data_IF_200857557137
#
_entry.id   IF_200857557137
#
_cell.length_a   1.000
_cell.length_b   1.000
_cell.length_c   1.000
_cell.angle_alpha   90.00
_cell.angle_beta   90.00
_cell.angle_gamma   90.00
#
_symmetry.space_group_name_H-M   'P 1'
#
loop_
_entity.id
_entity.type
_entity.pdbx_description
1 polymer ?
#
# COMPACT_ATOMS: atom_id res chain seq x y z
N UNK A 1 -7.08 -18.10 1.10
CA UNK A 1 -5.93 -17.22 1.54
C UNK A 1 -6.32 -17.04 3.20
N UNK A 2 -5.60 -17.86 4.09
CA UNK A 2 -6.00 -18.41 5.41
C UNK A 2 -6.20 -16.47 6.21
N UNK A 3 -7.34 -16.72 7.16
CA UNK A 3 -7.76 -16.00 8.36
C UNK A 3 -6.91 -15.93 9.53
N UNK A 4 -5.73 -16.49 9.56
CA UNK A 4 -4.59 -16.45 10.46
C UNK A 4 -3.86 -15.24 9.84
N UNK A 5 -3.65 -14.41 9.10
CA UNK A 5 -2.65 -13.69 8.59
C UNK A 5 -3.00 -11.92 9.55
N UNK A 6 -4.50 -12.79 9.93
CA UNK A 6 -4.84 -11.19 10.33
C UNK A 6 -5.87 -11.28 11.99
N UNK A 7 -5.38 -12.51 12.32
CA UNK A 7 -5.87 -12.43 13.98
C UNK A 7 -4.98 -11.93 14.65
N UNK A 8 -3.51 -11.90 14.20
CA UNK A 8 -2.57 -10.42 14.95
C UNK A 8 -3.58 -8.70 15.35
N UNK A 9 -4.47 -8.25 14.45
CA UNK A 9 -4.95 -7.08 14.23
C UNK A 9 -6.38 -7.29 14.85
N UNK A 10 -6.75 -7.84 15.17
CA UNK A 10 -8.86 -8.58 16.08
C UNK A 10 -8.51 -8.52 17.45
N UNK A 11 -9.16 -8.14 17.98
CA UNK A 11 -9.59 -8.59 19.46
C UNK A 11 -10.14 -9.61 19.77
N UNK A 12 -9.82 -10.27 20.94
CA UNK A 12 -10.70 -11.19 21.57
C UNK A 12 -12.19 -11.34 21.15
N UNK A 13 -12.67 -12.79 20.58
CA UNK A 13 -14.07 -12.70 20.42
C UNK A 13 -14.71 -11.28 18.80
N UNK A 14 -13.66 -10.77 17.99
CA UNK A 14 -13.86 -9.90 16.72
C UNK A 14 -14.11 -10.73 15.44
N UNK A 15 -14.73 -10.72 15.03
CA UNK A 15 -14.75 -11.77 13.98
C UNK A 15 -14.85 -10.65 12.62
N UNK A 16 -13.86 -11.47 11.19
CA UNK A 16 -14.45 -10.90 10.08
C UNK A 16 -15.50 -10.80 9.71
N UNK A 17 -16.21 -9.86 9.00
CA UNK A 17 -17.68 -10.31 7.94
C UNK A 17 -16.76 -9.72 6.53
N UNK A 18 -16.08 -8.94 6.19
CA UNK A 18 -15.67 -8.52 4.57
C UNK A 18 -14.00 -8.36 5.02
N UNK A 19 -13.49 -8.89 4.07
CA UNK A 19 -12.35 -8.10 3.70
C UNK A 19 -12.00 -7.84 2.19
N UNK A 20 -11.44 -6.84 1.47
CA UNK A 20 -11.17 -6.45 0.73
C UNK A 20 -9.27 -6.56 0.80
N UNK A 21 -8.75 -7.40 0.09
CA UNK A 21 -7.40 -7.52 0.00
C UNK A 21 -7.27 -7.24 -1.14
N UNK A 22 -6.44 -5.92 -1.97
CA UNK A 22 -6.20 -6.03 -3.51
C UNK A 22 -5.41 -6.68 -3.83
N UNK A 23 -5.46 -7.30 -4.94
CA UNK A 23 -4.74 -8.22 -5.62
C UNK A 23 -3.62 -7.91 -6.11
N UNK A 24 -2.64 -8.68 -5.41
CA UNK A 24 -1.23 -8.53 -5.69
C UNK A 24 -0.68 -6.75 -5.89
N UNK A 25 0.55 -6.78 -5.91
CA UNK A 25 1.48 -5.55 -5.70
C UNK A 25 1.29 -4.69 -6.98
N UNK A 26 0.20 -3.94 -6.98
CA UNK A 26 0.35 -2.83 -7.98
C UNK A 26 1.43 -1.63 -8.08
N UNK A 27 2.48 -1.89 -8.68
CA UNK A 27 3.24 -1.13 -8.48
C UNK A 27 1.90 0.72 -9.04
N UNK A 28 1.90 1.07 -7.71
CA UNK A 28 0.99 2.59 -7.45
C UNK A 28 1.96 3.07 -7.87
N UNK A 29 2.24 3.43 -9.29
CA UNK A 29 2.80 5.20 -9.26
C UNK A 29 2.32 6.14 -9.14
N UNK A 30 2.59 6.24 -8.00
CA UNK A 30 2.01 7.67 -7.46
C UNK A 30 2.88 8.37 -8.36
N UNK A 31 2.18 9.39 -9.45
CA UNK A 31 2.78 10.69 -10.70
C UNK A 31 3.66 10.20 -11.43
N UNK A 32 3.22 8.71 -11.77
CA UNK A 32 3.65 8.59 -13.11
C UNK A 32 4.81 7.86 -13.71
N UNK A 33 5.43 7.06 -14.64
CA UNK A 33 6.44 6.33 -14.75
C UNK A 33 8.02 6.82 -14.38
N UNK A 34 7.83 8.14 -13.93
CA UNK A 34 9.20 8.73 -14.21
C UNK A 34 10.16 8.47 -13.28
N UNK A 35 9.79 8.37 -11.73
CA UNK A 35 11.17 8.22 -10.62
C UNK A 35 11.24 6.33 -10.67
N UNK A 36 10.31 5.61 -11.08
CA UNK A 36 11.06 4.45 -11.37
C UNK A 36 11.82 4.04 -12.44
N UNK A 37 11.65 5.25 -13.69
CA UNK A 37 12.40 5.22 -14.77
C UNK A 37 13.82 5.65 -14.18
N UNK A 38 13.64 6.57 -13.65
CA UNK A 38 14.93 7.73 -13.30
C UNK A 38 16.08 6.45 -12.43
N UNK A 39 15.14 5.66 -11.14
CA UNK A 39 15.27 5.01 -10.17
C UNK A 39 16.29 3.60 -11.23
N UNK A 40 15.81 3.19 -12.19
CA UNK A 40 16.28 2.03 -13.22
C UNK A 40 17.85 2.40 -13.74
N UNK A 41 17.34 3.83 -14.27
CA UNK A 41 19.03 4.18 -14.84
C UNK A 41 20.79 4.30 -13.61
N UNK A 42 19.80 5.20 -12.85
CA UNK A 42 20.85 4.50 -11.49
C UNK A 42 20.91 3.51 -11.20
N UNK A 43 20.29 2.45 -11.26
CA UNK A 43 20.96 1.27 -10.89
C UNK A 43 21.38 0.61 -11.72
N UNK A 44 21.49 0.98 -13.17
CA UNK A 44 22.31 0.63 -14.03
C UNK A 44 23.79 1.41 -14.49
N UNK A 45 23.35 2.66 -14.31
CA UNK A 45 24.95 3.14 -14.12
C UNK A 45 25.90 3.02 -13.12
N UNK A 46 25.25 2.60 -11.79
CA UNK A 46 25.77 1.59 -10.77
C UNK A 46 26.46 0.45 -10.73
N UNK A 47 25.51 -0.38 -11.71
CA UNK A 47 26.20 -1.71 -11.90
C UNK A 47 27.30 -1.64 -13.25
N UNK A 48 27.04 -0.80 -14.03
CA UNK A 48 28.51 -0.88 -15.20
C UNK A 48 29.24 0.13 -14.73
N UNK A 49 29.71 0.79 -14.13
CA UNK A 49 30.84 1.68 -13.08
C UNK A 49 31.62 0.55 -11.74
N UNK A 50 30.47 -0.54 -11.14
CA UNK A 50 31.15 -1.16 -10.65
C UNK A 50 31.66 -2.67 -11.45
N UNK A 51 30.97 -3.36 -12.24
CA UNK A 51 31.51 -4.11 -13.69
C UNK A 51 32.66 -3.72 -14.35
N UNK A 52 33.15 -2.48 -14.50
CA UNK A 52 34.00 -1.99 -15.21
C UNK A 52 35.48 -1.49 -14.27
N UNK A 53 34.84 -0.85 -13.63
CA UNK A 53 35.71 0.39 -12.89
C UNK A 53 36.14 -0.26 -11.72
N UNK A 54 35.17 -1.06 -11.14
CA UNK A 54 35.47 -1.90 -9.77
C UNK A 54 35.39 -0.80 -8.43
N UNK A 55 34.65 0.26 -8.85
CA UNK A 55 34.74 1.86 -8.15
C UNK A 55 34.13 1.26 -6.97
N UNK A 56 34.66 0.94 -5.57
CA UNK A 56 33.46 0.64 -4.65
C UNK A 56 32.35 1.64 -4.46
N UNK A 57 32.79 2.78 -4.52
CA UNK A 57 31.94 4.31 -4.46
C UNK A 57 30.25 4.07 -5.48
N UNK A 58 30.13 2.90 -6.46
CA UNK A 58 29.31 2.80 -7.29
C UNK A 58 28.25 1.54 -6.67
N UNK A 59 28.44 1.71 -5.61
CA UNK A 59 27.18 0.56 -4.27
C UNK A 59 26.41 1.96 -4.16
N UNK A 60 26.85 3.13 -3.68
CA UNK A 60 25.58 4.30 -3.49
C UNK A 60 24.96 4.44 -4.66
N UNK A 61 25.07 4.36 -5.59
CA UNK A 61 23.79 4.72 -6.83
C UNK A 61 23.08 3.58 -7.13
N UNK A 62 23.54 2.51 -6.70
CA UNK A 62 22.68 0.87 -6.48
C UNK A 62 22.11 1.03 -5.54
N UNK A 63 22.50 1.50 -4.23
CA UNK A 63 21.56 1.32 -2.58
C UNK A 63 20.81 2.72 -3.17
N UNK A 64 20.84 3.83 -4.05
CA UNK A 64 19.97 5.00 -4.31
C UNK A 64 18.76 4.68 -4.97
N UNK A 65 18.95 4.00 -6.07
CA UNK A 65 18.20 3.33 -7.02
C UNK A 65 17.51 2.50 -6.62
N UNK A 66 17.87 1.29 -5.93
CA UNK A 66 16.70 0.37 -5.24
C UNK A 66 15.98 1.43 -3.96
N UNK A 67 16.43 2.33 -3.33
CA UNK A 67 15.89 3.31 -2.61
C UNK A 67 14.32 3.68 -3.16
N UNK A 68 14.76 4.35 -4.43
CA UNK A 68 13.78 5.02 -5.09
C UNK A 68 12.56 4.16 -5.56
N UNK A 69 12.82 2.82 -6.09
CA UNK A 69 12.18 2.25 -6.66
C UNK A 69 11.41 1.57 -5.54
N UNK A 70 11.92 1.17 -4.36
CA UNK A 70 11.06 0.51 -2.98
C UNK A 70 9.93 1.57 -2.69
N UNK A 71 10.43 2.70 -2.62
CA UNK A 71 9.93 3.83 -2.25
C UNK A 71 8.31 4.04 -3.14
N UNK A 72 8.60 3.74 -4.43
CA UNK A 72 7.35 3.47 -5.25
C UNK A 72 6.58 2.73 -5.18
N UNK A 73 7.28 1.64 -4.36
CA UNK A 73 6.29 0.40 -4.23
C UNK A 73 5.55 0.41 -3.07
N UNK A 74 3.92 1.49 -3.65
CA UNK A 74 3.41 1.79 -3.18
C UNK A 74 2.20 0.89 -2.68
N UNK A 75 2.43 0.09 -1.05
CA UNK A 75 1.26 -0.68 -0.82
C UNK A 75 0.26 -0.59 -0.68
N UNK A 76 -0.85 -1.32 -1.52
CA UNK A 76 -1.99 -0.89 -1.58
C UNK A 76 -2.56 -1.32 -0.09
N UNK A 77 -3.63 -0.65 0.21
CA UNK A 77 -4.44 -0.41 2.06
C UNK A 77 -5.34 -2.21 1.61
N UNK A 78 -5.26 -3.12 2.74
CA UNK A 78 -5.97 -3.95 3.04
C UNK A 78 -7.45 -3.55 3.93
N UNK A 79 -8.07 -3.54 3.88
CA UNK A 79 -9.94 -3.24 4.20
C UNK A 79 -10.35 -4.27 4.70
N UNK A 80 -10.29 -4.31 6.08
CA UNK A 80 -11.10 -5.11 6.61
C UNK A 80 -12.76 -4.27 7.46
N UNK A 81 -13.55 -5.48 7.28
CA UNK A 81 -14.67 -5.48 8.12
C UNK A 81 -14.99 -6.19 9.09
N UNK A 82 -15.28 -5.74 10.50
CA UNK A 82 -15.25 -6.56 11.51
C UNK A 82 -16.41 -6.55 11.88
N UNK A 83 -17.41 -6.92 13.13
CA UNK A 83 -18.13 -7.19 13.59
C UNK A 83 -18.32 -5.85 14.81
N UNK A 84 -17.39 -5.23 14.92
CA UNK A 84 -16.81 -4.17 15.78
C UNK A 84 -16.38 -2.51 15.36
N UNK A 85 -15.75 -2.66 14.20
CA UNK A 85 -15.06 -1.58 13.49
C UNK A 85 -14.74 -2.28 11.70
N UNK A 86 -13.96 -1.34 11.52
CA UNK A 86 -13.28 -0.72 10.44
C UNK A 86 -12.00 -0.65 10.27
N UNK A 87 -11.03 -2.03 10.00
CA UNK A 87 -9.86 -1.40 9.98
C UNK A 87 -8.99 -1.19 8.30
N UNK A 88 -7.96 -0.08 8.30
CA UNK A 88 -7.19 0.18 7.36
C UNK A 88 -5.90 -0.47 7.14
N UNK A 89 -4.98 -1.07 6.81
CA UNK A 89 -4.42 -1.80 7.02
C UNK A 89 -2.97 -1.46 5.54
N UNK A 90 -2.47 -0.35 6.46
CA UNK A 90 -1.50 -0.47 4.72
C UNK A 90 0.48 -0.30 5.20
N UNK A 91 0.78 -1.44 4.82
CA UNK A 91 2.20 -1.59 5.35
C UNK A 91 2.58 -2.07 6.80
N UNK A 92 3.16 -1.23 7.28
CA UNK A 92 2.93 -1.68 8.92
C UNK A 92 2.24 -0.37 9.67
N UNK A 93 1.77 0.19 9.09
CA UNK A 93 0.68 1.34 10.05
C UNK A 93 -0.68 0.75 9.85
N UNK A 94 -1.26 1.06 10.74
CA UNK A 94 -2.93 0.46 10.77
C UNK A 94 -3.71 1.63 11.37
N UNK A 95 -4.90 1.88 10.77
CA UNK A 95 -6.08 2.74 11.35
C UNK A 95 -7.51 2.11 11.54
N UNK A 96 -7.76 2.10 13.22
CA UNK A 96 -8.83 1.75 13.89
C UNK A 96 -9.74 2.68 13.83
N UNK A 97 -10.94 2.51 13.41
CA UNK A 97 -12.46 3.06 12.82
C UNK A 97 -13.65 2.18 13.68
N UNK A 98 -14.10 2.49 15.01
CA UNK A 98 -15.23 2.16 15.69
C UNK A 98 -16.56 2.76 14.82
N UNK A 99 -17.35 1.65 14.92
CA UNK A 99 -18.86 2.20 13.77
C UNK A 99 -19.40 3.49 14.89
N UNK A 100 -19.19 3.84 16.14
CA UNK A 100 -20.00 4.60 16.58
C UNK A 100 -19.50 6.23 16.58
N UNK A 101 -17.70 5.97 15.42
CA UNK A 101 -17.46 7.44 15.38
C UNK A 101 -18.03 7.45 13.84
N UNK A 102 -18.39 6.73 13.20
CA UNK A 102 -19.35 6.77 11.98
C UNK A 102 -20.51 7.02 12.25
N UNK A 103 -20.83 8.48 11.54
CA UNK A 103 -22.20 9.22 11.63
C UNK A 103 -22.91 8.58 10.65
N UNK A 104 -22.14 8.59 9.15
CA UNK A 104 -23.00 8.24 7.91
C UNK A 104 -21.79 7.80 6.77
N UNK A 105 -22.43 6.91 6.13
CA UNK A 105 -21.63 6.04 5.14
C UNK A 105 -22.00 6.91 3.47
N UNK A 106 -21.40 7.28 2.44
CA UNK A 106 -21.63 7.80 1.50
C UNK A 106 -20.86 6.82 0.42
N UNK A 107 -21.95 6.21 -0.30
CA UNK A 107 -21.57 5.97 -1.21
C UNK A 107 -21.93 6.10 -2.54
N UNK A 108 -20.62 6.36 -3.67
CA UNK A 108 -20.50 6.90 -4.92
C UNK A 108 -20.43 6.04 -5.67
N UNK A 109 -21.21 5.67 -7.21
CA UNK A 109 -20.75 4.80 -8.15
C UNK A 109 -20.29 5.49 -9.24
N UNK A 110 -19.49 5.56 -9.95
CA UNK A 110 -19.27 6.02 -11.35
C UNK A 110 -19.75 5.86 -12.71
N UNK A 111 -20.31 6.70 -12.99
CA UNK A 111 -22.05 6.06 -14.16
C UNK A 111 -21.41 4.55 -15.15
N UNK A 112 -19.55 5.24 -15.28
CA UNK A 112 -19.57 3.47 -16.33
C UNK A 112 -18.45 3.11 -15.59
N UNK A 113 -18.23 3.14 -14.96
CA UNK A 113 -17.38 1.96 -13.69
C UNK A 113 -18.24 1.11 -13.22
N UNK A 114 -17.22 -0.59 -12.79
CA UNK A 114 -17.50 -1.09 -11.84
C UNK A 114 -17.02 -0.65 -10.39
N UNK A 115 -16.46 0.28 -10.75
CA UNK A 115 -16.05 0.76 -9.41
C UNK A 115 -16.41 2.10 -8.46
N UNK A 116 -17.02 1.87 -7.28
CA UNK A 116 -16.86 3.10 -6.28
C UNK A 116 -16.19 3.47 -5.80
N UNK A 117 -16.66 4.80 -4.73
CA UNK A 117 -15.94 5.55 -3.77
C UNK A 117 -16.82 4.88 -2.69
N UNK A 118 -16.38 4.62 -1.85
CA UNK A 118 -16.93 4.37 -0.37
C UNK A 118 -16.39 5.50 0.38
N UNK A 119 -17.08 6.71 1.09
CA UNK A 119 -16.65 7.58 1.98
C UNK A 119 -17.67 7.49 3.23
N UNK A 120 -16.64 7.71 4.54
CA UNK A 120 -17.19 7.47 5.83
C UNK A 120 -17.22 8.80 6.54
N UNK A 121 -18.18 9.49 6.83
CA UNK A 121 -18.28 10.89 8.06
C UNK A 121 -18.29 10.95 9.30
N UNK A 122 -17.26 11.20 9.90
CA UNK A 122 -17.36 11.39 11.32
C UNK A 122 -17.66 12.88 11.44
N UNK A 123 -18.76 12.91 13.02
CA UNK A 123 -18.90 13.55 13.54
C UNK A 123 -18.20 14.44 14.67
N UNK A 124 -17.36 15.25 13.98
CA UNK A 124 -16.68 16.08 14.55
C UNK A 124 -17.08 16.59 16.02
#
# INVERSE_FOLDING_TARGET
>A
MSDIEFENYLKDGEHILWSQIPEKKKLHLSEGIIPIVLGAAVLIVGLYVLLNERALSSLIFIIVGLIIIFAEIERSAAYLLTDKRVLIIKGMKYKKIPYHHISFVTVEKKKNSDMGTVSLCFLI
#
